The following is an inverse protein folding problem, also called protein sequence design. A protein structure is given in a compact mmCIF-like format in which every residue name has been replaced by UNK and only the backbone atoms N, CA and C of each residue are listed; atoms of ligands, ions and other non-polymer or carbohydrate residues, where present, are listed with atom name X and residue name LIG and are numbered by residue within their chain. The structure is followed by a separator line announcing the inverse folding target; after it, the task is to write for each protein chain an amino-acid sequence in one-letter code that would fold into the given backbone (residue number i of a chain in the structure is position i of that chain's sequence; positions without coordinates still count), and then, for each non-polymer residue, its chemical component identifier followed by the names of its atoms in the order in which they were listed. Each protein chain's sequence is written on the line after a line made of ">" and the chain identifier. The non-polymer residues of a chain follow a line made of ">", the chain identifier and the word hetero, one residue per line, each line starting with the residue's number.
data_IF_518566462618
#
_entry.id   IF_518566462618
#
_cell.length_a   1.000
_cell.length_b   1.000
_cell.length_c   1.000
_cell.angle_alpha   90.00
_cell.angle_beta   90.00
_cell.angle_gamma   90.00
#
_symmetry.space_group_name_H-M   'P 1'
#
loop_
_entity.id
_entity.type
_entity.pdbx_description
1 polymer ?
#
# COMPACT_ATOMS: atom_id res chain seq x y z
N UNK A 1 4.22 -16.53 -27.61
CA UNK A 1 4.32 -16.09 -25.99
C UNK A 1 2.95 -15.38 -26.31
N UNK A 2 1.96 -16.06 -24.80
CA UNK A 2 0.63 -15.49 -24.72
C UNK A 2 1.58 -14.04 -24.21
N UNK A 3 0.33 -13.35 -24.71
CA UNK A 3 0.22 -11.93 -24.20
C UNK A 3 -0.44 -11.72 -22.61
N UNK A 4 0.79 -11.81 -21.41
CA UNK A 4 0.12 -11.75 -20.08
C UNK A 4 -0.18 -10.45 -19.45
N UNK A 5 -0.64 -9.59 -20.78
CA UNK A 5 -1.19 -8.30 -20.31
C UNK A 5 -2.48 -8.27 -20.82
N UNK A 6 -2.71 -9.17 -21.94
CA UNK A 6 -4.18 -9.57 -22.28
C UNK A 6 -5.12 -10.60 -21.12
N UNK A 7 -4.44 -11.02 -20.27
CA UNK A 7 -5.09 -11.96 -19.07
C UNK A 7 -5.54 -10.74 -18.01
N UNK A 8 -4.99 -10.02 -17.98
CA UNK A 8 -5.03 -9.40 -16.92
C UNK A 8 -6.65 -8.27 -17.51
N UNK A 9 -6.52 -7.62 -18.76
CA UNK A 9 -7.70 -6.87 -19.34
C UNK A 9 -8.62 -8.18 -19.53
N UNK A 10 -8.48 -9.07 -19.81
CA UNK A 10 -9.88 -10.23 -19.95
C UNK A 10 -10.13 -10.36 -18.96
N UNK A 11 -9.19 -10.42 -17.75
CA UNK A 11 -9.94 -11.08 -16.44
C UNK A 11 -11.23 -10.62 -16.02
N UNK A 12 -11.24 -9.65 -16.36
CA UNK A 12 -12.88 -8.78 -15.93
C UNK A 12 -13.18 -8.15 -14.37
N UNK A 13 -11.82 -8.20 -13.97
CA UNK A 13 -11.27 -7.65 -12.46
C UNK A 13 -11.26 -6.45 -12.23
N UNK A 14 -12.00 -5.62 -11.50
CA UNK A 14 -11.22 -4.15 -11.10
C UNK A 14 -11.41 -4.21 -9.47
N UNK A 15 -10.98 -2.79 -9.16
CA UNK A 15 -10.59 -2.23 -7.52
C UNK A 15 -12.38 -1.43 -7.81
N UNK A 16 -12.82 -1.75 -6.93
CA UNK A 16 -14.65 -1.90 -6.96
C UNK A 16 -14.75 -0.28 -6.01
N UNK A 17 -13.93 -0.65 -4.60
CA UNK A 17 -14.07 0.38 -3.82
C UNK A 17 -13.15 0.79 -2.99
N UNK A 18 -12.47 1.27 -2.48
CA UNK A 18 -11.42 2.04 -1.45
C UNK A 18 -12.19 1.81 0.04
N UNK A 19 -11.36 1.75 0.96
CA UNK A 19 -11.38 2.67 2.47
C UNK A 19 -9.70 2.47 3.63
N UNK A 20 -10.30 3.65 4.27
CA UNK A 20 -9.14 3.63 5.03
C UNK A 20 -9.72 3.90 6.51
N UNK A 21 -8.48 3.69 7.45
CA UNK A 21 -8.60 3.97 8.48
C UNK A 21 -7.29 4.74 9.41
N UNK A 22 -7.32 5.50 9.83
CA UNK A 22 -6.27 6.59 10.92
C UNK A 22 -6.59 6.34 12.32
N UNK A 23 -5.54 5.91 13.26
CA UNK A 23 -5.16 5.68 14.57
C UNK A 23 -5.95 7.15 15.05
N UNK A 24 -6.52 7.38 16.24
CA UNK A 24 -6.68 8.30 16.76
C UNK A 24 -6.36 9.50 17.72
N UNK A 25 -4.87 9.05 17.78
CA UNK A 25 -3.97 9.85 17.90
C UNK A 25 -2.99 10.73 16.47
N UNK A 26 -3.13 11.97 16.32
CA UNK A 26 -2.84 12.39 15.44
C UNK A 26 -1.36 13.51 16.26
N UNK A 27 0.05 13.06 15.90
CA UNK A 27 1.33 13.64 16.38
C UNK A 27 1.52 14.62 15.18
N UNK A 28 1.63 16.16 16.05
CA UNK A 28 2.81 16.99 14.76
C UNK A 28 3.79 16.99 14.99
N UNK A 29 4.70 16.46 14.36
CA UNK A 29 6.20 16.39 13.80
C UNK A 29 7.03 17.92 14.62
N UNK A 30 6.23 18.97 14.33
CA UNK A 30 7.04 20.64 14.87
C UNK A 30 6.64 20.28 16.61
N UNK A 31 5.24 20.04 16.68
CA UNK A 31 5.20 19.92 18.24
C UNK A 31 5.89 18.84 19.46
N UNK A 32 6.43 17.77 18.45
CA UNK A 32 6.29 16.50 19.09
C UNK A 32 7.94 17.32 20.59
N UNK A 33 7.77 17.24 21.34
CA UNK A 33 8.71 16.94 22.56
C UNK A 33 10.00 16.37 21.60
N UNK A 34 11.22 16.76 21.20
CA UNK A 34 12.09 16.00 20.62
C UNK A 34 12.00 14.74 21.82
N UNK A 35 12.33 13.30 21.13
CA UNK A 35 12.26 12.76 22.02
C UNK A 35 13.85 12.63 22.85
N UNK A 36 13.16 12.38 24.23
CA UNK A 36 14.78 12.82 25.18
C UNK A 36 15.67 12.11 25.01
N UNK A 37 16.67 13.21 24.59
CA UNK A 37 18.10 12.45 24.29
C UNK A 37 19.00 12.96 23.15
N UNK A 38 17.90 13.40 21.69
CA UNK A 38 18.27 13.60 20.48
C UNK A 38 17.70 15.03 20.17
N UNK A 39 18.06 16.12 20.12
CA UNK A 39 17.50 17.11 19.65
C UNK A 39 17.56 17.04 17.66
N UNK A 40 16.18 16.58 17.35
CA UNK A 40 16.52 16.48 15.97
C UNK A 40 16.27 17.57 15.73
N UNK A 41 17.57 18.27 15.27
CA UNK A 41 17.92 19.42 14.03
C UNK A 41 16.56 19.82 13.45
N UNK A 42 15.90 21.12 13.51
CA UNK A 42 14.92 21.65 12.97
C UNK A 42 15.13 21.80 11.69
N UNK A 43 16.30 21.84 10.72
CA UNK A 43 17.12 21.82 9.64
C UNK A 43 16.67 20.43 9.01
N UNK A 44 16.55 19.25 10.23
CA UNK A 44 16.13 17.80 9.59
C UNK A 44 15.14 17.05 9.79
N UNK A 45 14.22 18.15 10.31
CA UNK A 45 12.92 17.58 10.35
C UNK A 45 12.48 18.71 8.89
N UNK A 46 12.81 20.04 8.74
CA UNK A 46 12.26 21.00 7.58
C UNK A 46 12.84 19.71 6.07
N UNK A 47 13.92 18.67 6.39
CA UNK A 47 14.06 17.65 4.96
C UNK A 47 13.45 16.56 5.24
N UNK A 48 12.98 16.21 6.40
CA UNK A 48 12.13 14.82 5.94
C UNK A 48 10.47 14.87 5.38
N UNK A 49 10.43 16.41 5.17
CA UNK A 49 8.88 16.60 4.80
C UNK A 49 7.92 15.70 5.17
N UNK A 50 7.72 15.73 6.46
CA UNK A 50 6.42 15.34 7.22
C UNK A 50 6.22 15.86 8.14
N UNK A 51 4.64 16.67 8.14
CA UNK A 51 4.06 17.43 9.31
C UNK A 51 3.83 16.72 10.16
N UNK A 52 2.81 15.48 10.10
CA UNK A 52 2.18 14.76 10.69
C UNK A 52 2.27 13.38 10.63
N UNK A 53 1.67 12.92 11.67
CA UNK A 53 1.79 11.23 11.46
C UNK A 53 0.42 10.92 12.43
N UNK A 54 -0.26 9.36 12.52
CA UNK A 54 -0.85 9.25 13.43
C UNK A 54 0.16 7.95 14.06
N UNK A 55 -0.63 7.59 15.51
CA UNK A 55 -0.09 6.79 16.10
C UNK A 55 -1.07 6.00 16.83
N UNK A 56 -1.34 4.40 16.54
CA UNK A 56 -2.18 3.40 17.15
C UNK A 56 -2.11 3.16 18.24
N UNK A 57 -3.10 3.03 19.41
CA UNK A 57 -2.55 2.77 20.94
C UNK A 57 -2.82 0.94 20.81
N UNK A 58 -3.05 0.51 22.06
CA UNK A 58 -3.33 -0.65 22.34
C UNK A 58 -4.01 -1.32 21.84
N UNK A 59 -5.14 -0.68 21.73
CA UNK A 59 -6.63 -1.31 20.36
C UNK A 59 -6.88 -1.02 19.77
N UNK A 60 -6.28 -0.44 19.28
CA UNK A 60 -6.00 -0.22 17.87
C UNK A 60 -4.73 -1.06 16.72
N UNK A 61 -5.56 -2.65 16.95
CA UNK A 61 -4.43 -3.39 16.35
C UNK A 61 -5.08 -3.48 14.91
N UNK A 62 -4.16 -4.20 14.37
CA UNK A 62 -4.48 -4.11 12.99
C UNK A 62 -5.53 -4.99 12.70
N UNK A 63 -6.04 -5.97 13.20
CA UNK A 63 -7.45 -6.32 12.86
C UNK A 63 -8.74 -5.39 13.08
N UNK A 64 -8.68 -4.70 14.16
CA UNK A 64 -9.21 -3.09 14.82
C UNK A 64 -9.14 -2.44 13.58
N UNK A 65 -8.16 -2.00 13.27
CA UNK A 65 -8.08 -0.28 12.08
C UNK A 65 -8.52 -1.17 10.34
N UNK A 66 -7.96 -2.64 10.53
CA UNK A 66 -8.43 -3.36 9.24
C UNK A 66 -10.30 -3.25 9.19
N UNK A 67 -10.49 -3.81 10.14
CA UNK A 67 -12.14 -3.62 10.21
C UNK A 67 -12.50 -2.47 10.06
N UNK A 68 -12.09 -1.12 10.07
CA UNK A 68 -12.60 0.54 9.80
C UNK A 68 -12.35 0.60 7.90
N UNK A 69 -11.26 0.16 7.61
CA UNK A 69 -11.08 0.70 6.74
C UNK A 69 -11.28 -0.55 5.48
N UNK A 70 -11.79 -1.82 5.93
CA UNK A 70 -12.65 -2.66 4.71
C UNK A 70 -13.76 -2.58 5.21
N UNK A 71 -14.75 -1.88 6.04
CA UNK A 71 -16.24 -1.43 5.74
C UNK A 71 -16.44 -0.39 4.77
N UNK A 72 -15.69 0.84 5.35
CA UNK A 72 -15.59 2.11 4.10
C UNK A 72 -15.61 0.95 2.67
N UNK A 73 -14.61 0.47 2.34
CA UNK A 73 -14.07 -0.05 0.85
C UNK A 73 -15.74 -0.71 0.65
N UNK A 74 -15.93 -1.64 1.33
CA UNK A 74 -17.29 -2.85 0.96
C UNK A 74 -18.45 -1.54 0.90
N UNK A 75 -18.49 -0.58 1.71
CA UNK A 75 -19.42 0.51 1.58
C UNK A 75 -19.83 1.17 0.03
N UNK A 76 -18.35 1.78 -0.42
CA UNK A 76 -18.36 2.27 -1.53
C UNK A 76 -18.22 1.62 -2.52
N UNK A 77 -17.75 0.21 -2.31
CA UNK A 77 -18.43 -0.73 -2.88
C UNK A 77 -19.55 -1.82 -3.70
N UNK A 78 -20.25 -0.92 -2.81
CA UNK A 78 -21.86 -1.64 -2.49
C UNK A 78 -22.48 -2.68 -2.59
N UNK A 79 -21.07 -3.86 -1.42
CA UNK A 79 -21.69 -5.17 -1.06
C UNK A 79 -21.39 -5.22 0.54
N UNK A 80 -21.68 -6.41 0.49
CA UNK A 80 -22.20 -6.68 2.27
C UNK A 80 -20.88 -7.54 2.59
N UNK A 81 -20.78 -8.01 3.58
CA UNK A 81 -19.99 -8.65 4.21
C UNK A 81 -20.03 -10.63 4.21
N UNK A 82 -21.08 -10.93 3.86
CA UNK A 82 -21.02 -11.96 3.53
C UNK A 82 -20.96 -12.25 1.95
N UNK A 83 -21.44 -11.41 0.74
CA UNK A 83 -20.91 -11.13 -0.24
C UNK A 83 -19.32 -11.07 -0.53
N UNK A 84 -18.75 -11.22 0.75
CA UNK A 84 -17.01 -11.26 0.48
C UNK A 84 -16.25 -12.70 0.35
N UNK A 85 -16.19 -12.93 -0.75
CA UNK A 85 -15.50 -14.50 -0.68
C UNK A 85 -13.82 -15.10 -0.18
N UNK A 86 -12.98 -13.74 -0.38
CA UNK A 86 -11.81 -13.83 0.00
C UNK A 86 -11.44 -12.47 1.08
N UNK A 87 -10.73 -12.91 2.18
CA UNK A 87 -9.68 -11.55 2.99
C UNK A 87 -8.54 -12.11 2.85
N UNK A 88 -8.10 -10.99 2.20
CA UNK A 88 -6.16 -10.89 2.24
C UNK A 88 -5.96 -10.15 3.28
N UNK A 89 -5.03 -10.42 4.38
CA UNK A 89 -4.97 -8.80 5.37
C UNK A 89 -3.07 -9.27 4.64
N UNK A 90 -2.67 -7.31 4.68
CA UNK A 90 -0.46 -7.20 4.33
C UNK A 90 -1.00 -6.65 5.81
N UNK A 91 0.34 -7.36 6.68
CA UNK A 91 0.77 -6.63 7.64
C UNK A 91 2.42 -7.54 8.03
N UNK A 92 3.07 -7.01 8.12
CA UNK A 92 4.75 -7.01 8.63
C UNK A 92 4.90 -6.27 9.73
N UNK A 93 4.28 -5.05 10.53
CA UNK A 93 4.89 -4.38 11.41
C UNK A 93 4.56 -5.04 13.12
N UNK A 94 2.93 -5.86 12.59
CA UNK A 94 2.70 -5.97 14.20
C UNK A 94 2.12 -7.76 13.78
N UNK A 95 2.89 -8.53 12.94
CA UNK A 95 2.84 -9.92 12.76
C UNK A 95 2.68 -11.04 13.69
N UNK A 96 1.42 -11.15 13.75
CA UNK A 96 1.06 -12.65 14.39
C UNK A 96 1.48 -13.91 13.33
N UNK A 97 2.15 -15.22 14.27
CA UNK A 97 2.01 -16.30 13.63
C UNK A 97 1.42 -17.20 13.52
N UNK A 98 0.86 -17.40 14.43
CA UNK A 98 -0.75 -18.57 15.13
C UNK A 98 -1.13 -17.78 15.75
N UNK A 99 -2.62 -17.26 16.06
CA UNK A 99 -3.45 -17.32 14.91
C UNK A 99 -3.16 -15.71 14.14
N UNK A 100 -3.50 -15.87 12.73
CA UNK A 100 -3.16 -14.72 11.98
C UNK A 100 -4.16 -13.80 12.04
N UNK A 101 -3.70 -12.46 11.55
CA UNK A 101 -4.86 -11.36 11.48
C UNK A 101 -6.14 -11.64 10.97
N UNK A 102 -5.93 -12.12 9.97
CA UNK A 102 -7.10 -11.63 8.90
C UNK A 102 -8.31 -13.07 9.13
N UNK A 103 -8.13 -14.00 9.41
CA UNK A 103 -9.08 -15.16 10.13
C UNK A 103 -10.19 -14.44 10.97
N UNK A 104 -9.23 -13.52 12.17
CA UNK A 104 -9.65 -12.75 12.96
C UNK A 104 -10.84 -11.25 12.56
N UNK A 105 -10.21 -10.60 11.77
CA UNK A 105 -10.16 -9.35 10.99
C UNK A 105 -12.11 -9.68 10.15
N UNK A 106 -11.93 -11.16 9.67
CA UNK A 106 -13.30 -11.36 8.68
C UNK A 106 -14.08 -11.83 9.69
N UNK A 107 -14.02 -12.34 10.60
CA UNK A 107 -14.90 -12.55 12.11
C UNK A 107 -15.51 -11.72 12.29
N UNK A 108 -14.67 -10.64 12.61
CA UNK A 108 -15.00 -8.76 12.91
C UNK A 108 -16.10 -8.44 12.03
N UNK A 109 -16.05 -8.68 10.77
CA UNK A 109 -16.55 -8.19 9.91
C UNK A 109 -17.75 -8.95 9.42
N UNK A 110 -18.03 -9.73 9.86
CA UNK A 110 -19.00 -10.78 9.66
C UNK A 110 -18.44 -11.47 8.50
N UNK A 111 -17.86 -11.57 7.89
CA UNK A 111 -17.35 -12.55 6.40
C UNK A 111 -16.93 -14.01 6.71
N UNK A 112 -17.89 -14.20 7.62
CA UNK A 112 -17.70 -16.01 8.19
C UNK A 112 -17.39 -16.65 7.18
N UNK A 113 -17.60 -16.45 5.98
CA UNK A 113 -17.58 -17.25 4.72
C UNK A 113 -16.41 -17.37 3.86
N UNK A 114 -16.11 -16.17 4.06
CA UNK A 114 -14.55 -15.91 3.40
C UNK A 114 -13.51 -16.57 3.88
N UNK A 115 -12.68 -17.44 2.82
CA UNK A 115 -11.69 -17.47 3.28
C UNK A 115 -10.82 -16.52 3.48
N UNK A 116 -9.78 -16.91 4.26
CA UNK A 116 -9.30 -15.28 5.10
C UNK A 116 -7.70 -15.60 5.26
N UNK A 117 -6.72 -15.43 4.70
CA UNK A 117 -5.15 -15.54 5.57
C UNK A 117 -4.32 -14.53 5.16
N UNK A 118 -3.32 -14.41 6.04
CA UNK A 118 -2.13 -12.58 5.84
C UNK A 118 -1.45 -13.27 4.84
N UNK A 119 -0.51 -12.11 4.33
CA UNK A 119 0.76 -11.90 3.51
C UNK A 119 1.72 -11.26 3.81
N UNK A 120 2.84 -11.32 3.67
CA UNK A 120 4.21 -10.56 4.13
C UNK A 120 4.62 -10.23 2.85
N UNK A 121 4.14 -9.03 2.52
CA UNK A 121 5.11 -8.59 1.28
C UNK A 121 5.90 -7.00 1.46
N UNK A 122 6.24 -7.02 3.14
CA UNK A 122 6.59 -5.90 3.62
C UNK A 122 5.52 -4.73 2.73
N UNK A 123 6.56 -3.38 2.22
CA UNK A 123 5.62 -2.28 2.13
C UNK A 123 4.97 -2.47 0.46
N UNK A 124 4.96 -3.58 -0.54
CA UNK A 124 4.57 -3.93 -1.67
C UNK A 124 3.32 -5.07 -1.16
N UNK A 125 2.76 -5.13 0.12
CA UNK A 125 1.97 -5.68 0.59
C UNK A 125 0.42 -5.75 0.03
N UNK A 126 -0.04 -4.49 -0.59
CA UNK A 126 -0.81 -4.22 -1.16
C UNK A 126 -1.10 -4.96 -2.36
N UNK A 127 -0.14 -4.34 -3.10
CA UNK A 127 0.06 -5.23 -4.53
C UNK A 127 0.17 -6.65 -4.66
N UNK A 128 0.74 -7.13 -3.64
CA UNK A 128 1.25 -8.30 -3.26
C UNK A 128 -0.32 -9.23 -3.28
N UNK A 129 -1.44 -8.62 -2.13
CA UNK A 129 -2.70 -8.88 -2.26
C UNK A 129 -3.22 -8.58 -3.22
N UNK A 130 -3.46 -7.70 -3.74
CA UNK A 130 -4.44 -7.61 -5.22
C UNK A 130 -4.44 -8.84 -5.85
N UNK A 131 -2.87 -9.12 -6.21
CA UNK A 131 -2.32 -10.03 -7.15
C UNK A 131 -2.81 -11.38 -6.75
N UNK A 132 -2.94 -11.38 -5.34
CA UNK A 132 -2.83 -12.62 -5.33
C UNK A 132 -4.71 -13.27 -5.05
N UNK A 133 -5.78 -11.85 -4.60
CA UNK A 133 -6.91 -12.03 -4.90
C UNK A 133 -7.46 -12.31 -6.30
N UNK A 134 -6.43 -11.46 -7.22
CA UNK A 134 -7.13 -11.85 -8.50
C UNK A 134 -6.54 -13.05 -9.09
N UNK A 135 -5.51 -13.83 -8.95
CA UNK A 135 -5.50 -15.15 -8.92
C UNK A 135 -6.72 -16.21 -7.88
N UNK A 136 -7.10 -15.77 -7.19
CA UNK A 136 -8.03 -16.44 -6.50
C UNK A 136 -9.26 -16.13 -7.12
N UNK A 137 -9.56 -15.28 -7.62
CA UNK A 137 -10.53 -14.93 -8.19
C UNK A 137 -10.76 -15.54 -9.87
N UNK A 138 -9.72 -15.69 -10.32
CA UNK A 138 -9.33 -16.39 -11.64
C UNK A 138 -9.75 -17.82 -11.51
N UNK A 139 -9.39 -18.36 -10.79
CA UNK A 139 -9.67 -19.96 -10.65
C UNK A 139 -11.29 -20.27 -9.72
N UNK A 140 -11.71 -19.72 -8.58
CA UNK A 140 -12.72 -19.81 -8.89
C UNK A 140 -13.66 -18.80 -9.16
N UNK A 141 -15.00 -20.06 -9.99
CA UNK A 141 -15.69 -19.36 -10.61
C UNK A 141 -17.11 -18.91 -10.23
N UNK A 142 -17.28 -19.28 -8.78
CA UNK A 142 -18.28 -18.65 -7.96
C UNK A 142 -18.11 -17.56 -6.95
N UNK A 143 -16.44 -17.37 -7.04
CA UNK A 143 -16.36 -16.09 -6.34
C UNK A 143 -16.50 -14.78 -6.93
N UNK A 144 -16.64 -13.72 -6.27
CA UNK A 144 -17.00 -12.31 -6.80
C UNK A 144 -16.62 -11.31 -6.81
N UNK A 145 -15.94 -11.36 -4.93
CA UNK A 145 -15.74 -10.40 -4.34
C UNK A 145 -14.72 -10.54 -3.29
N UNK A 146 -13.55 -10.36 -3.33
CA UNK A 146 -12.23 -10.07 -2.63
C UNK A 146 -11.88 -8.87 -2.04
N UNK A 147 -11.44 -8.84 -0.77
CA UNK A 147 -11.15 -7.60 0.30
C UNK A 147 -9.93 -7.83 0.37
N UNK A 148 -9.12 -7.04 0.07
CA UNK A 148 -7.65 -7.12 0.13
C UNK A 148 -7.73 -5.78 0.90
N UNK A 149 -6.83 -6.35 2.68
CA UNK A 149 -6.52 -4.88 3.38
C UNK A 149 -4.96 -5.06 3.82
N UNK A 150 -4.82 -3.73 4.14
CA UNK A 150 -2.89 -3.16 4.58
C UNK A 150 -3.26 -2.74 5.99
N UNK A 151 -2.96 -3.20 6.78
CA UNK A 151 -2.68 -2.33 8.13
C UNK A 151 -1.70 -2.68 9.32
N UNK A 152 -0.91 -1.50 8.87
CA UNK A 152 0.25 -1.11 9.62
C UNK A 152 0.34 -0.82 10.80
N UNK A 153 0.88 -1.15 11.65
CA UNK A 153 2.01 -0.18 13.28
C UNK A 153 3.10 -0.29 12.87
N UNK A 154 3.14 0.83 12.06
CA UNK A 154 4.74 0.96 11.92
C UNK A 154 5.57 1.69 12.40
N UNK A 155 5.09 2.64 13.25
CA UNK A 155 5.41 3.08 14.59
C UNK A 155 6.32 2.28 15.61
N UNK A 156 5.95 0.99 15.60
CA UNK A 156 6.24 -0.14 16.98
C UNK A 156 7.73 -1.04 16.15
N UNK A 157 8.06 -0.38 15.05
CA UNK A 157 9.46 -0.60 14.19
C UNK A 157 10.02 0.26 14.01
N UNK A 158 10.41 1.23 14.95
CA UNK A 158 11.17 1.92 15.12
C UNK A 158 11.78 2.44 15.93
N UNK A 159 13.15 2.76 16.12
CA UNK A 159 13.97 2.78 17.44
C UNK A 159 13.17 4.37 18.09
N UNK A 160 12.96 4.04 19.45
CA UNK A 160 12.69 5.54 20.07
C UNK A 160 13.27 6.44 20.00
N UNK A 161 13.16 7.42 20.41
CA UNK A 161 14.00 8.98 20.22
C UNK A 161 15.04 8.87 18.42
N UNK A 162 14.67 8.15 17.26
CA UNK A 162 15.19 7.84 16.44
C UNK A 162 14.20 9.36 15.08
N UNK A 163 14.67 9.53 14.11
CA UNK A 163 14.20 10.20 12.69
C UNK A 163 13.18 9.41 12.84
N UNK A 164 13.30 8.14 12.67
CA UNK A 164 12.54 6.85 12.43
C UNK A 164 11.00 7.23 12.72
N UNK A 165 10.68 7.68 14.19
CA UNK A 165 9.92 8.24 14.66
C UNK A 165 8.96 9.50 13.92
N UNK A 166 9.77 10.26 13.22
CA UNK A 166 9.48 11.42 12.59
C UNK A 166 8.50 10.81 11.14
N UNK A 167 9.19 9.71 10.62
CA UNK A 167 8.85 9.59 9.32
C UNK A 167 8.30 8.24 8.59
N UNK A 168 7.19 7.47 9.94
CA UNK A 168 6.47 6.76 10.05
C UNK A 168 5.01 7.32 10.57
N UNK A 169 4.02 6.43 10.21
CA UNK A 169 2.92 6.40 10.55
C UNK A 169 1.89 5.16 10.92
N UNK A 170 1.13 5.12 11.82
CA UNK A 170 0.47 3.73 11.83
C UNK A 170 -1.19 3.98 10.59
N UNK A 171 -1.93 3.03 10.27
CA UNK A 171 -2.57 3.16 9.36
C UNK A 171 -3.34 1.85 8.94
N UNK A 172 -4.25 2.19 8.61
CA UNK A 172 -5.06 0.95 7.79
C UNK A 172 -6.02 1.23 6.18
N UNK A 173 -4.96 0.78 5.12
CA UNK A 173 -6.19 0.94 4.20
C UNK A 173 -6.73 -0.49 3.50
N UNK A 174 -7.94 -0.68 2.49
CA UNK A 174 -8.03 -1.61 1.88
C UNK A 174 -8.82 -1.28 0.73
N UNK A 175 -9.07 -2.34 -0.04
CA UNK A 175 -9.73 -2.18 -1.84
C UNK A 175 -10.45 -3.34 -1.67
N UNK A 176 -11.24 -3.46 -2.54
CA UNK A 176 -12.15 -4.39 -2.93
C UNK A 176 -11.66 -4.81 -4.33
N UNK A 177 -11.42 -5.74 -4.55
CA UNK A 177 -11.19 -6.54 -6.00
C UNK A 177 -12.82 -7.45 -6.25
N UNK A 178 -13.31 -6.93 -7.45
CA UNK A 178 -14.67 -7.42 -7.94
C UNK A 178 -14.65 -7.89 -9.33
N UNK A 179 -15.05 -9.26 -9.83
CA UNK A 179 -15.20 -9.35 -11.12
C UNK A 179 -16.72 -8.72 -11.51
N UNK A 180 -16.75 -8.09 -13.40
CA UNK A 180 -17.70 -7.22 -13.80
C UNK A 180 -17.07 -6.25 -14.20
N UNK A 181 -15.55 -6.27 -14.27
CA UNK A 181 -15.33 -4.57 -14.74
C UNK A 181 -15.70 -4.88 -16.45
N UNK A 182 -16.12 -3.33 -16.57
CA UNK A 182 -16.31 -3.11 -17.85
C UNK A 182 -16.15 -3.47 -18.70
N UNK A 183 -16.28 -3.05 -20.38
CA UNK A 183 -15.12 -3.12 -21.35
C UNK A 183 -14.19 -1.66 -21.20
N UNK A 184 -12.89 -2.28 -21.04
CA UNK A 184 -12.23 -0.96 -21.20
C UNK A 184 -11.93 -0.37 -19.86
N UNK A 185 -12.68 -1.25 -18.74
CA UNK A 185 -12.33 -0.71 -17.20
C UNK A 185 -11.94 -1.71 -16.46
N UNK A 186 -11.24 -1.72 -15.09
CA UNK A 186 -10.21 -2.66 -14.17
C UNK A 186 -8.70 -2.58 -14.51
N UNK A 187 -8.82 -3.95 -13.95
CA UNK A 187 -7.00 -4.33 -13.67
C UNK A 187 -6.57 -4.28 -15.08
N UNK A 188 -5.53 -3.49 -15.65
CA UNK A 188 -4.85 -3.92 -16.83
C UNK A 188 -3.57 -4.66 -17.04
N UNK A 189 -2.33 -4.55 -16.04
CA UNK A 189 -1.39 -4.88 -15.83
C UNK A 189 -0.98 -5.06 -14.06
N UNK A 190 -0.54 -6.45 -13.56
CA UNK A 190 0.42 -6.14 -12.59
C UNK A 190 1.56 -6.87 -12.77
N UNK A 191 2.70 -6.45 -11.89
CA UNK A 191 3.95 -6.77 -11.89
C UNK A 191 4.30 -6.85 -10.14
N UNK A 192 5.17 -8.20 -9.97
CA UNK A 192 5.79 -7.83 -8.70
C UNK A 192 6.54 -9.02 -8.73
N UNK A 193 8.03 -8.09 -8.44
CA UNK A 193 9.44 -8.77 -8.53
C UNK A 193 10.04 -9.27 -7.37
N UNK A 194 10.40 -9.93 -6.93
CA UNK A 194 11.53 -10.39 -5.49
C UNK A 194 12.93 -10.46 -6.34
N UNK A 195 13.90 -9.68 -5.58
CA UNK A 195 15.03 -9.69 -6.08
C UNK A 195 15.83 -9.92 -4.44
N UNK A 196 16.36 -10.92 -4.35
CA UNK A 196 17.54 -11.48 -2.70
C UNK A 196 18.19 -11.11 -2.76
N UNK A 197 19.28 -10.31 -4.26
CA UNK A 197 20.49 -9.62 -3.87
C UNK A 197 19.97 -8.10 -2.56
N UNK A 198 19.08 -7.94 -2.78
CA UNK A 198 18.79 -6.71 -2.21
C UNK A 198 18.02 -6.96 -0.96
N UNK A 199 18.17 -7.59 -0.27
CA UNK A 199 17.78 -8.37 1.19
C UNK A 199 18.18 -7.33 2.56
N UNK A 200 19.87 -6.98 1.95
CA UNK A 200 20.25 -6.03 3.06
C UNK A 200 20.05 -4.49 3.25
N UNK A 201 19.31 -4.21 2.03
CA UNK A 201 18.59 -2.74 1.59
C UNK A 201 17.46 -2.06 3.05
N UNK A 202 16.60 -2.60 3.28
CA UNK A 202 16.36 -2.66 4.56
C UNK A 202 16.03 -3.73 5.26
N UNK A 203 15.68 -3.80 6.75
CA UNK A 203 16.10 -5.14 7.37
C UNK A 203 15.36 -4.51 8.75
N UNK A 204 14.97 -5.84 9.22
CA UNK A 204 14.32 -5.84 10.84
C UNK A 204 14.76 -7.07 11.71
N UNK A 205 15.72 -7.34 12.19
CA UNK A 205 16.60 -8.40 12.68
C UNK A 205 15.91 -8.12 14.24
N UNK A 206 16.58 -9.09 15.06
CA UNK A 206 16.51 -9.85 16.56
C UNK A 206 17.64 -8.43 16.72
N UNK A 207 17.56 -8.59 18.24
CA UNK A 207 16.68 -8.96 19.07
C UNK A 207 15.44 -7.34 19.19
N UNK A 208 15.80 -6.24 18.89
CA UNK A 208 15.02 -5.14 19.10
C UNK A 208 13.53 -4.97 18.15
N UNK A 209 13.77 -5.70 16.67
CA UNK A 209 12.98 -5.84 15.74
C UNK A 209 12.56 -4.33 14.89
N UNK A 210 13.58 -3.57 15.17
CA UNK A 210 13.86 -2.13 14.69
C UNK A 210 14.13 -2.09 12.84
N UNK A 211 14.09 -1.36 12.22
CA UNK A 211 14.20 -1.12 10.92
C UNK A 211 15.31 -0.83 10.84
N UNK A 212 15.81 -0.89 9.94
CA UNK A 212 17.10 -0.05 9.57
C UNK A 212 17.42 -0.08 7.89
N UNK A 213 17.91 0.55 7.69
CA UNK A 213 17.97 0.97 5.69
C UNK A 213 19.49 1.03 5.48
N UNK A 214 19.80 0.64 4.34
CA UNK A 214 20.76 0.96 4.05
C UNK A 214 21.07 2.28 3.39
N UNK A 215 22.51 2.93 3.23
CA UNK A 215 22.41 4.38 2.28
C UNK A 215 22.41 4.47 1.07
N UNK A 216 22.43 3.51 0.33
CA UNK A 216 22.25 2.89 -0.95
C UNK A 216 20.59 2.89 -1.19
N UNK A 217 19.62 3.00 -0.37
CA UNK A 217 17.75 2.74 -0.08
C UNK A 217 17.76 3.55 -1.17
N UNK A 218 18.31 4.97 -1.33
CA UNK A 218 17.06 5.82 -2.33
C UNK A 218 17.83 5.58 -3.92
N UNK A 219 18.53 5.08 -4.09
CA UNK A 219 19.41 4.69 -5.69
C UNK A 219 18.77 3.48 -5.90
N UNK A 220 18.75 2.59 -4.83
CA UNK A 220 17.87 0.94 -5.32
C UNK A 220 16.25 0.88 -5.16
N UNK A 221 15.95 2.06 -4.50
CA UNK A 221 14.39 2.09 -4.70
C UNK A 221 14.37 2.97 -6.01
N UNK A 222 15.28 3.92 -6.62
CA UNK A 222 14.42 5.03 -7.76
C UNK A 222 14.80 4.02 -8.49
N UNK A 223 16.03 3.38 -8.84
CA UNK A 223 16.43 2.44 -10.14
C UNK A 223 15.28 1.23 -10.10
N UNK A 224 14.56 0.88 -9.30
CA UNK A 224 14.28 -0.56 -9.29
C UNK A 224 12.22 0.56 -9.53
N UNK A 225 12.25 1.57 -9.30
CA UNK A 225 10.74 2.04 -9.85
C UNK A 225 10.78 2.13 -11.51
N UNK A 226 11.96 2.57 -12.01
CA UNK A 226 12.34 3.04 -13.06
C UNK A 226 12.28 1.54 -14.25
N UNK A 227 13.09 0.17 -13.89
CA UNK A 227 12.99 -0.64 -14.51
C UNK A 227 11.60 -1.26 -14.26
N UNK A 228 10.58 -1.04 -12.75
CA UNK A 228 9.85 -1.34 -12.99
C UNK A 228 8.71 -0.67 -14.00
N UNK A 229 8.76 0.62 -13.82
CA UNK A 229 8.01 1.70 -15.31
C UNK A 229 8.17 0.93 -16.49
N UNK A 230 9.54 0.60 -16.75
CA UNK A 230 9.96 0.56 -18.31
C UNK A 230 9.07 -1.14 -18.75
N UNK A 231 9.21 -1.73 -17.66
CA UNK A 231 8.85 -3.22 -18.19
C UNK A 231 7.23 -3.43 -17.87
N UNK A 232 6.86 -2.48 -17.16
CA UNK A 232 4.98 -2.52 -17.18
C UNK A 232 4.60 -1.58 -18.16
N UNK A 233 4.87 -0.64 -18.96
CA UNK A 233 4.84 0.32 -19.79
C UNK A 233 5.03 -0.51 -21.04
N UNK A 234 6.00 -1.60 -21.09
CA UNK A 234 6.45 -2.07 -22.30
C UNK A 234 5.33 -3.33 -22.20
N UNK A 235 4.98 -4.06 -21.48
CA UNK A 235 4.25 -5.01 -21.32
C UNK A 235 2.68 -4.32 -21.60
N UNK A 236 2.14 -3.52 -21.22
CA UNK A 236 0.93 -2.89 -21.17
C UNK A 236 0.73 -2.46 -22.67
N UNK A 237 1.45 -2.20 -23.63
CA UNK A 237 1.51 -1.02 -24.40
C UNK A 237 1.37 0.26 -24.38
N UNK A 238 1.23 0.89 -22.75
CA UNK A 238 0.91 2.33 -22.50
C UNK A 238 2.34 3.03 -22.34
N UNK A 239 2.07 4.34 -22.41
CA UNK A 239 3.35 5.55 -22.24
C UNK A 239 2.81 6.02 -21.05
N UNK A 240 4.12 6.57 -20.06
CA UNK A 240 3.73 7.23 -19.01
C UNK A 240 2.35 8.68 -19.07
N UNK A 241 2.79 9.17 -20.28
CA UNK A 241 1.88 10.26 -20.54
C UNK A 241 0.64 10.15 -20.47
N UNK A 242 0.34 8.88 -21.29
CA UNK A 242 -1.07 8.44 -20.89
C UNK A 242 -1.49 8.16 -19.58
N UNK A 243 -0.52 7.82 -18.77
CA UNK A 243 -1.34 7.63 -16.99
C UNK A 243 -1.96 9.13 -16.61
N UNK A 244 -3.33 8.88 -15.84
CA UNK A 244 -3.73 9.95 -15.37
C UNK A 244 -3.27 10.48 -13.80
N UNK A 245 -2.92 9.00 -13.36
CA UNK A 245 -2.32 9.19 -11.54
C UNK A 245 -1.62 8.21 -11.56
N UNK A 246 -0.45 8.85 -10.78
CA UNK A 246 0.48 7.66 -9.76
C UNK A 246 0.67 8.27 -8.90
N UNK A 247 0.57 6.73 -8.40
CA UNK A 247 0.46 6.76 -6.64
C UNK A 247 1.01 5.88 -5.93
N UNK A 248 2.43 6.48 -5.61
CA UNK A 248 3.48 5.28 -5.33
C UNK A 248 3.26 5.21 -3.33
N UNK A 249 4.50 4.01 -3.71
CA UNK A 249 4.65 3.82 -2.14
C UNK A 249 5.67 4.87 -1.41
N UNK A 250 5.19 5.77 -0.50
CA UNK A 250 5.48 6.69 0.17
C UNK A 250 7.01 6.43 0.28
N UNK A 251 8.35 7.24 0.76
CA UNK A 251 9.36 6.62 1.51
C UNK A 251 9.93 8.07 2.23
N UNK A 252 10.52 9.02 1.75
CA UNK A 252 10.89 10.42 2.47
C UNK A 252 10.44 10.94 1.47
N UNK A 253 10.45 12.13 1.55
CA UNK A 253 10.11 13.52 0.40
C UNK A 253 11.30 13.42 -0.11
N UNK A 254 12.53 12.87 0.04
CA UNK A 254 13.93 13.13 -1.30
C UNK A 254 13.56 11.76 -1.88
N UNK A 255 13.56 10.32 -1.51
CA UNK A 255 12.69 9.52 -2.36
C UNK A 255 11.52 10.04 -3.48
N UNK A 256 10.49 10.28 -3.02
CA UNK A 256 9.51 10.92 -4.14
C UNK A 256 10.12 11.80 -4.70
N UNK A 257 10.46 12.89 -4.75
CA UNK A 257 10.86 13.92 -5.73
C UNK A 257 11.81 12.89 -6.53
N UNK A 258 12.87 12.35 -6.16
CA UNK A 258 14.17 11.53 -7.18
C UNK A 258 13.07 10.26 -8.25
N UNK A 259 11.77 9.70 -7.81
CA UNK A 259 11.41 8.93 -7.85
C UNK A 259 10.77 9.73 -9.24
N UNK A 260 9.61 10.87 -8.92
CA UNK A 260 8.94 11.59 -9.79
C UNK A 260 10.07 12.20 -10.70
N UNK A 261 10.66 12.68 -10.57
CA UNK A 261 12.24 13.41 -11.49
C UNK A 261 12.44 11.97 -12.62
N UNK A 262 12.82 11.38 -12.25
CA UNK A 262 13.26 9.85 -12.71
C UNK A 262 12.56 9.58 -13.98
N UNK A 263 11.10 9.57 -13.32
CA UNK A 263 10.31 8.99 -14.82
C UNK A 263 9.44 10.05 -15.27
N UNK A 264 10.26 11.05 -15.22
CA UNK A 264 9.58 12.46 -16.16
C UNK A 264 7.88 12.61 -15.81
N UNK A 265 7.08 11.89 -14.39
CA UNK A 265 5.83 12.39 -13.81
C UNK A 265 5.38 13.92 -13.40
N UNK A 266 4.66 14.68 -14.24
CA UNK A 266 4.21 16.24 -13.76
C UNK A 266 3.51 16.16 -12.12
N UNK A 267 3.66 16.80 -11.26
CA UNK A 267 3.81 16.96 -9.85
C UNK A 267 2.26 16.72 -9.59
N UNK A 268 1.49 17.43 -10.71
CA UNK A 268 -0.29 17.20 -10.59
C UNK A 268 -0.64 15.72 -10.75
N UNK A 269 0.37 14.91 -10.99
CA UNK A 269 -0.28 13.54 -11.26
C UNK A 269 0.15 12.32 -10.42
N UNK A 270 1.25 13.12 -9.74
CA UNK A 270 1.80 12.56 -8.61
C UNK A 270 1.47 12.43 -6.79
N UNK A 271 0.42 11.58 -6.82
CA UNK A 271 -0.11 11.61 -5.85
C UNK A 271 0.41 10.72 -4.32
N UNK A 272 0.66 11.76 -3.49
CA UNK A 272 0.76 11.54 -2.05
C UNK A 272 0.45 11.92 -1.15
N UNK A 273 0.38 11.50 0.27
CA UNK A 273 -0.14 12.20 1.49
C UNK A 273 1.06 12.06 2.59
N UNK A 274 2.15 11.48 2.02
CA UNK A 274 3.19 11.61 2.91
C UNK A 274 3.42 12.57 3.99
N UNK A 275 3.13 13.84 3.41
CA UNK A 275 3.58 14.93 4.36
C UNK A 275 3.16 15.21 5.86
N UNK A 276 1.50 14.76 5.05
CA UNK A 276 0.78 14.66 6.30
C UNK A 276 -0.05 13.42 7.58
N UNK A 277 0.58 12.25 6.53
CA UNK A 277 0.48 10.74 7.41
C UNK A 277 1.64 10.31 7.34
N UNK A 278 2.90 10.74 6.50
CA UNK A 278 4.03 9.80 7.02
C UNK A 278 4.43 8.66 6.05
N UNK A 279 4.96 7.72 6.37
CA UNK A 279 5.42 6.43 5.54
C UNK A 279 4.25 5.15 6.73
N UNK A 280 3.10 5.00 5.71
CA UNK A 280 2.29 3.48 6.77
C UNK A 280 2.66 2.32 5.63
N UNK A 281 3.37 2.17 5.29
CA UNK A 281 3.87 0.60 5.03
C UNK A 281 3.30 0.42 3.62
N UNK A 282 2.93 -0.79 4.05
CA UNK A 282 1.43 -1.04 2.63
C UNK A 282 0.51 -0.91 2.80
N UNK A 283 0.21 0.27 3.52
CA UNK A 283 -1.12 0.83 3.62
C UNK A 283 -1.15 2.09 2.62
N UNK A 284 -0.12 2.30 2.30
CA UNK A 284 -0.42 3.68 2.03
C UNK A 284 -0.43 3.56 0.80
N UNK A 285 -0.67 2.84 -0.50
CA UNK A 285 -1.26 2.84 -1.80
C UNK A 285 -2.65 3.10 -1.47
N UNK A 286 -3.65 1.97 -0.99
CA UNK A 286 -5.05 1.98 -0.89
C UNK A 286 -5.66 3.62 0.24
N UNK A 287 -5.05 3.89 0.60
CA UNK A 287 -4.99 4.54 1.57
C UNK A 287 -5.20 6.35 0.84
N UNK A 288 -4.44 6.50 0.01
CA UNK A 288 -4.40 7.54 -0.97
C UNK A 288 -5.26 7.13 -1.97
N UNK A 289 -5.92 6.47 -2.73
CA UNK A 289 -6.21 5.84 -3.58
C UNK A 289 -7.77 6.18 -2.71
N UNK A 290 -7.91 5.97 -1.82
CA UNK A 290 -9.25 5.85 -0.59
C UNK A 290 -9.60 7.30 -0.36
N UNK A 291 -8.54 8.23 -0.45
CA UNK A 291 -8.95 9.40 -0.46
C UNK A 291 -8.97 10.24 -1.35
N UNK A 292 -8.68 9.96 -2.65
CA UNK A 292 -9.05 10.19 -3.63
C UNK A 292 -10.35 10.22 -4.05
N UNK A 293 -10.60 8.83 -4.19
CA UNK A 293 -12.12 8.43 -3.89
C UNK A 293 -13.26 9.26 -3.28
N UNK A 294 -12.76 9.31 -2.33
CA UNK A 294 -13.55 10.43 -1.75
C UNK A 294 -13.56 11.66 -1.68
N UNK A 295 -12.87 12.68 -2.27
CA UNK A 295 -12.62 13.89 -3.01
C UNK A 295 -13.66 13.57 -4.21
N UNK A 296 -13.87 12.70 -4.63
CA UNK A 296 -14.25 12.90 -6.40
C UNK A 296 -13.09 13.17 -7.29
N UNK A 297 -11.61 12.55 -6.90
CA UNK A 297 -10.69 12.84 -7.85
C UNK A 297 -10.58 11.83 -8.66
N UNK A 298 -10.86 10.74 -8.27
CA UNK A 298 -10.56 9.24 -9.09
C UNK A 298 -12.10 9.00 -9.96
N UNK A 299 -12.19 9.32 -11.21
CA UNK A 299 -13.21 9.38 -11.86
C UNK A 299 -13.41 8.21 -13.28
N UNK A 300 -14.39 7.58 -13.73
CA UNK A 300 -14.28 6.40 -14.37
C UNK A 300 -13.99 6.57 -15.48
N UNK A 301 -12.57 5.95 -15.97
CA UNK A 301 -12.06 5.67 -17.14
C UNK A 301 -10.34 6.59 -16.96
N UNK A 302 -10.43 6.98 -15.77
CA UNK A 302 -8.86 7.13 -15.22
C UNK A 302 -7.84 5.84 -15.25
N UNK A 303 -6.52 5.96 -15.74
CA UNK A 303 -5.55 5.10 -15.81
C UNK A 303 -4.95 5.62 -14.68
N UNK A 304 -4.58 4.54 -13.94
CA UNK A 304 -3.83 4.81 -12.70
C UNK A 304 -2.78 3.75 -12.34
N UNK A 305 -1.59 4.46 -12.13
CA UNK A 305 -0.37 3.52 -11.79
C UNK A 305 0.04 3.59 -10.43
N UNK A 306 0.33 2.32 -10.01
CA UNK A 306 0.77 2.34 -8.11
C UNK A 306 2.23 1.68 -8.59
N UNK A 307 3.30 1.98 -8.15
CA UNK A 307 4.10 1.85 -8.21
C UNK A 307 4.92 1.88 -6.83
N UNK A 308 5.07 0.48 -6.13
CA UNK A 308 5.73 0.27 -4.93
C UNK A 308 7.47 -0.71 -4.57
N UNK A 309 7.68 -0.41 -3.68
CA UNK A 309 9.34 -1.01 -3.47
C UNK A 309 8.65 -1.41 -1.53
N UNK A 310 9.55 -2.60 -1.57
CA UNK A 310 9.62 -2.87 -0.06
C UNK A 310 10.95 -3.75 0.01
N UNK A 311 11.02 -3.86 1.28
CA UNK A 311 11.97 -4.62 1.74
C UNK A 311 12.15 -6.28 1.51
N UNK A 312 13.56 -6.76 1.13
CA UNK A 312 13.05 -8.09 0.31
C UNK A 312 14.01 -8.78 -0.76
N UNK A 313 14.76 -8.00 -1.60
CA UNK A 313 13.90 -6.70 -2.00
C UNK A 313 12.99 -6.61 -2.90
N UNK A 314 11.45 -6.63 -2.77
CA UNK A 314 10.27 -6.37 -3.54
C UNK A 314 10.43 -4.62 -4.22
N UNK A 315 9.99 -5.13 -5.69
CA UNK A 315 9.36 -4.43 -6.04
C UNK A 315 7.78 -4.36 -7.13
N UNK A 316 6.78 -3.67 -7.32
CA UNK A 316 5.68 -3.77 -8.04
C UNK A 316 4.99 -2.88 -8.51
N UNK A 317 3.99 -3.31 -8.41
CA UNK A 317 2.92 -2.20 -9.10
C UNK A 317 1.63 -2.85 -9.75
N UNK A 318 0.42 -1.89 -9.67
CA UNK A 318 -1.15 -1.84 -10.29
C UNK A 318 -0.63 -1.21 -11.35
N UNK A 319 -1.66 -1.04 -12.61
CA UNK A 319 -2.19 -0.41 -13.84
C UNK A 319 -3.37 -0.50 -13.89
N UNK A 320 -4.37 0.33 -13.47
CA UNK A 320 -5.69 -0.08 -13.93
C UNK A 320 -6.63 1.11 -14.16
N UNK A 321 -7.47 0.95 -14.34
CA UNK A 321 -8.73 1.72 -14.71
C UNK A 321 -9.87 1.83 -13.49
N UNK A 322 -10.29 2.94 -13.59
CA UNK A 322 -11.35 3.09 -12.59
C UNK A 322 -12.85 3.04 -12.87
#
# INVERSE_FOLDING_TARGET
>A
MHDETSLWRESGLRLSGFGHYYPRLQVENESAEAPAGNAVDEAVIGRLDVRSRHVADEEETPAYMGVRAAREAMEQAGITADEVDLLILSNWTDRQFVPEWAPHTAHLLGADRALAFDVCGACTGFVHGVQTAAAHLGTHATWRHALVVSSERFSRRVRPGSKGELIVGDAAGAAVVSRGAGPGAGLWDSLLISDGSGRETVTVYPPNGWIRSSRELVSIAVDSHADLATRMLARSGTKMDEIDWVVPHPGTGQLHTAVRERLGIPEERFVTNYEIRANTGSASVPIVLSEMAREGRLKAGDLCYTPTVGSGWYYGGLLFRV
#
